data_IF_536464552723
#
_entry.id   IF_536464552723
#
_cell.length_a   1.000
_cell.length_b   1.000
_cell.length_c   1.000
_cell.angle_alpha   90.00
_cell.angle_beta   90.00
_cell.angle_gamma   90.00
#
_symmetry.space_group_name_H-M   'P 1'
#
loop_
_entity.id
_entity.type
_entity.pdbx_description
1 polymer ?
#
# COMPACT_ATOMS: atom_id res chain seq x y z
N UNK A 1 34.22 -2.71 23.13
CA UNK A 1 33.76 -2.83 21.65
C UNK A 1 32.81 -1.40 21.32
N UNK A 2 33.47 -0.57 20.95
CA UNK A 2 32.99 0.44 20.48
C UNK A 2 31.41 0.28 19.91
N UNK A 3 30.26 1.07 20.27
CA UNK A 3 28.92 0.83 19.98
C UNK A 3 29.03 1.90 18.35
N UNK A 4 28.91 1.03 17.56
CA UNK A 4 28.74 1.96 15.83
C UNK A 4 27.55 2.61 16.23
N UNK A 5 27.88 3.99 15.83
CA UNK A 5 26.83 5.09 16.45
C UNK A 5 25.83 4.48 14.89
N UNK A 6 24.51 4.63 14.99
CA UNK A 6 23.91 4.46 13.70
C UNK A 6 24.22 5.74 13.02
N UNK A 7 23.96 5.62 11.69
CA UNK A 7 24.63 7.19 11.13
C UNK A 7 23.30 8.33 11.17
N UNK A 8 23.41 9.50 11.17
CA UNK A 8 22.84 10.37 12.00
C UNK A 8 22.78 11.49 10.83
N UNK A 9 21.53 12.06 10.17
CA UNK A 9 21.33 13.01 9.01
C UNK A 9 21.93 13.07 7.64
N UNK A 10 22.22 13.68 6.99
CA UNK A 10 22.70 13.35 5.48
C UNK A 10 24.44 13.23 5.85
N UNK A 11 24.93 12.01 5.83
CA UNK A 11 25.99 11.65 5.44
C UNK A 11 26.86 11.11 4.15
N UNK A 12 28.23 11.98 3.97
CA UNK A 12 28.72 10.90 3.00
C UNK A 12 29.07 9.24 2.94
N UNK A 13 29.36 8.73 2.26
CA UNK A 13 29.00 7.29 1.88
C UNK A 13 29.74 6.82 0.77
N UNK A 14 31.22 5.83 1.11
CA UNK A 14 32.09 5.01 -0.20
C UNK A 14 31.37 4.13 0.17
N UNK A 15 30.67 3.20 -0.33
CA UNK A 15 30.19 1.78 -0.45
C UNK A 15 31.61 0.89 -0.74
N UNK A 16 31.70 -0.21 -0.10
CA UNK A 16 32.29 -1.69 -0.64
C UNK A 16 32.04 -1.43 -2.38
N UNK A 17 32.94 -2.28 -3.27
CA UNK A 17 32.60 -2.60 -4.37
C UNK A 17 31.48 -3.80 -4.38
N UNK A 18 31.11 -4.77 -3.86
CA UNK A 18 29.80 -6.08 -3.55
C UNK A 18 28.57 -5.03 -3.12
N UNK A 19 28.75 -3.81 -2.55
CA UNK A 19 27.70 -2.95 -1.98
C UNK A 19 27.44 -2.23 -3.36
N UNK A 20 28.09 -1.44 -4.11
CA UNK A 20 27.81 -0.45 -5.62
C UNK A 20 27.08 -2.07 -6.06
N UNK A 21 27.59 -2.79 -6.16
CA UNK A 21 26.98 -3.96 -7.10
C UNK A 21 25.51 -4.18 -7.09
N UNK A 22 25.00 -4.31 -5.40
CA UNK A 22 23.47 -3.80 -5.06
C UNK A 22 22.93 -2.79 -5.55
N UNK A 23 23.31 -1.61 -5.68
CA UNK A 23 23.47 -0.42 -5.71
C UNK A 23 22.56 0.07 -7.47
N UNK A 24 23.86 -0.88 -8.21
CA UNK A 24 23.28 -0.68 -9.36
C UNK A 24 21.98 -1.31 -9.63
N UNK A 25 21.82 -2.44 -8.87
CA UNK A 25 20.71 -3.71 -9.40
C UNK A 25 19.37 -2.90 -9.08
N UNK A 26 19.32 -2.12 -7.68
CA UNK A 26 18.04 -1.52 -7.42
C UNK A 26 17.78 -0.06 -8.03
N UNK A 27 19.00 0.54 -8.72
CA UNK A 27 18.69 1.56 -9.34
C UNK A 27 17.99 1.24 -11.11
N UNK A 28 18.54 -0.45 -11.19
CA UNK A 28 18.01 -0.55 -12.28
C UNK A 28 16.34 -1.12 -12.44
N UNK A 29 16.16 -1.22 -10.88
CA UNK A 29 14.78 -1.38 -10.15
C UNK A 29 13.89 -0.57 -10.52
N UNK A 30 14.51 0.72 -9.88
CA UNK A 30 13.97 2.00 -9.58
C UNK A 30 13.97 2.64 -11.25
N UNK A 31 14.50 1.93 -11.93
CA UNK A 31 14.28 2.96 -13.14
C UNK A 31 13.71 2.31 -14.30
N UNK A 32 13.25 0.83 -14.39
CA UNK A 32 12.24 -0.06 -14.49
C UNK A 32 10.64 0.38 -14.11
N UNK A 33 10.71 0.94 -12.66
CA UNK A 33 9.36 1.35 -12.17
C UNK A 33 9.35 2.70 -12.33
N UNK A 34 10.24 3.42 -12.91
CA UNK A 34 10.10 5.04 -12.56
C UNK A 34 8.61 5.40 -12.72
N UNK A 35 8.01 4.99 -13.51
CA UNK A 35 6.20 5.70 -13.44
C UNK A 35 5.73 5.14 -12.44
N UNK A 36 6.10 4.31 -11.62
CA UNK A 36 5.32 3.38 -10.90
C UNK A 36 5.87 4.18 -9.32
N UNK A 37 6.88 5.12 -8.93
CA UNK A 37 7.34 5.74 -8.18
C UNK A 37 6.80 6.38 -6.82
N UNK A 38 7.01 6.58 -5.91
CA UNK A 38 7.43 5.65 -4.99
C UNK A 38 6.83 4.52 -4.84
N UNK A 39 8.39 3.71 -4.65
CA UNK A 39 8.24 2.29 -4.63
C UNK A 39 8.86 1.92 -2.42
N UNK A 40 7.93 1.11 -2.07
CA UNK A 40 8.34 0.10 -0.79
C UNK A 40 10.06 -0.40 -1.21
N UNK A 41 10.78 -0.15 0.00
CA UNK A 41 11.72 -1.31 -0.05
C UNK A 41 11.42 -2.73 0.00
N UNK A 42 9.98 -3.28 0.14
CA UNK A 42 9.78 -4.78 0.12
C UNK A 42 9.15 -4.80 -1.65
N UNK A 43 8.94 -3.74 -2.05
CA UNK A 43 8.81 -4.45 -2.97
C UNK A 43 10.01 -4.01 -4.17
N UNK A 44 10.92 -3.37 -3.57
CA UNK A 44 12.33 -3.37 -4.20
C UNK A 44 13.21 -4.82 -4.39
N UNK A 45 12.88 -5.23 -2.98
CA UNK A 45 12.94 -6.51 -2.21
C UNK A 45 13.09 -7.41 -3.21
N UNK A 46 11.61 -7.54 -3.44
CA UNK A 46 11.09 -8.99 -4.06
C UNK A 46 11.38 -8.95 -5.84
N UNK A 47 11.83 -7.82 -6.63
CA UNK A 47 12.50 -7.23 -7.23
C UNK A 47 13.38 -8.09 -7.43
N UNK A 48 14.59 -7.35 -6.26
CA UNK A 48 16.07 -8.55 -6.66
C UNK A 48 16.18 -9.82 -6.11
N UNK A 49 15.23 -10.35 -5.85
CA UNK A 49 14.88 -11.33 -5.53
C UNK A 49 14.78 -12.39 -6.89
N UNK A 50 13.51 -11.79 -7.23
CA UNK A 50 12.81 -12.58 -8.89
C UNK A 50 13.85 -12.17 -9.70
N UNK A 51 14.47 -11.11 -10.44
CA UNK A 51 15.73 -10.83 -11.40
C UNK A 51 16.78 -10.61 -11.18
N UNK A 52 18.24 -10.95 -9.99
CA UNK A 52 19.06 -11.02 -9.59
C UNK A 52 19.36 -12.26 -8.54
N UNK A 53 18.57 -12.77 -8.73
CA UNK A 53 18.49 -14.08 -7.27
C UNK A 53 19.14 -13.64 -5.75
N UNK A 54 18.47 -12.62 -5.49
CA UNK A 54 18.64 -11.90 -4.41
C UNK A 54 18.15 -13.15 -3.63
N UNK A 55 19.11 -12.87 -2.32
CA UNK A 55 18.61 -14.13 -0.90
C UNK A 55 16.97 -13.64 0.01
N UNK A 56 16.19 -14.58 -1.06
CA UNK A 56 14.63 -14.71 -0.03
C UNK A 56 15.01 -15.05 1.60
N UNK A 57 15.49 -13.95 2.33
CA UNK A 57 15.97 -14.44 3.89
C UNK A 57 15.20 -13.35 4.63
N UNK A 58 14.86 -13.30 5.68
CA UNK A 58 14.65 -11.69 6.47
C UNK A 58 16.57 -10.34 6.95
N UNK A 59 17.59 -11.82 7.02
CA UNK A 59 18.67 -11.00 6.60
C UNK A 59 19.00 -10.29 5.96
N UNK A 60 18.28 -11.00 4.81
CA UNK A 60 19.24 -9.78 3.58
C UNK A 60 18.60 -9.27 3.49
N UNK A 61 17.03 -9.15 3.62
CA UNK A 61 15.54 -7.57 4.12
C UNK A 61 16.47 -6.40 4.67
N UNK A 62 16.94 -7.05 5.57
CA UNK A 62 17.50 -6.08 7.00
C UNK A 62 18.64 -5.47 6.25
N UNK A 63 19.47 -6.39 5.39
CA UNK A 63 20.70 -6.06 4.91
C UNK A 63 20.22 -4.81 3.98
N UNK A 64 19.54 -5.29 3.02
CA UNK A 64 18.89 -4.13 2.17
C UNK A 64 18.28 -3.12 3.00
N UNK A 65 17.52 -2.82 3.73
CA UNK A 65 17.36 -1.91 4.62
C UNK A 65 18.60 -0.42 4.63
N UNK A 66 19.31 -1.52 5.13
CA UNK A 66 20.69 -1.01 5.61
C UNK A 66 21.59 -0.21 5.10
N UNK A 67 21.07 -0.59 3.54
CA UNK A 67 22.22 -0.53 2.46
C UNK A 67 21.16 0.99 1.71
N UNK A 68 19.69 1.13 1.63
CA UNK A 68 18.83 1.78 1.20
C UNK A 68 18.87 3.16 2.39
N UNK A 69 19.27 2.68 3.15
CA UNK A 69 19.10 4.30 4.75
C UNK A 69 20.61 4.45 4.46
N UNK A 70 21.80 3.76 4.30
CA UNK A 70 22.96 4.84 3.81
C UNK A 70 23.11 5.26 2.32
N UNK A 71 22.43 4.72 1.66
CA UNK A 71 22.41 5.19 -0.06
C UNK A 71 21.56 6.79 -0.12
N UNK A 72 20.32 6.38 0.52
CA UNK A 72 19.29 7.82 0.81
C UNK A 72 20.00 8.85 1.40
N UNK A 73 20.85 8.74 2.84
CA UNK A 73 21.50 9.72 3.55
C UNK A 73 22.70 10.33 2.94
N UNK A 74 23.58 9.44 1.76
CA UNK A 74 24.44 9.67 1.04
C UNK A 74 24.19 10.54 -0.68
N UNK A 75 22.88 10.77 -0.76
CA UNK A 75 21.73 11.12 -1.53
C UNK A 75 22.45 10.14 -3.21
N UNK A 76 22.83 8.72 -3.08
CA UNK A 76 23.07 8.14 -4.17
C UNK A 76 21.68 7.78 -4.68
N UNK A 77 20.54 7.52 -3.73
CA UNK A 77 19.60 7.51 -3.91
C UNK A 77 18.45 8.44 -3.42
N UNK A 78 17.68 9.01 -4.42
CA UNK A 78 16.50 9.83 -3.55
C UNK A 78 15.05 9.36 -2.86
N UNK A 79 15.34 10.29 -2.03
CA UNK A 79 14.60 9.90 -0.94
C UNK A 79 12.98 10.22 -1.64
N UNK A 80 12.76 10.59 -2.50
CA UNK A 80 11.65 10.70 -3.35
C UNK A 80 11.25 9.08 -4.12
N UNK A 81 12.56 8.30 -4.58
CA UNK A 81 11.91 7.05 -5.15
C UNK A 81 11.73 6.11 -4.23
N UNK A 82 11.59 6.25 -2.68
CA UNK A 82 11.51 4.98 -1.98
C UNK A 82 10.50 5.65 -0.65
N UNK A 83 9.41 4.95 -0.53
CA UNK A 83 8.31 5.23 0.22
C UNK A 83 8.70 4.49 1.19
N UNK A 84 8.52 5.36 2.46
CA UNK A 84 8.35 4.77 4.19
C UNK A 84 6.88 4.63 4.56
N UNK A 85 6.54 3.21 4.54
CA UNK A 85 5.10 3.10 5.43
C UNK A 85 5.13 3.09 6.85
N UNK A 86 4.73 3.99 7.31
CA UNK A 86 4.59 3.85 8.49
C UNK A 86 4.80 5.33 9.36
N UNK A 87 5.41 6.26 8.90
CA UNK A 87 5.13 7.62 9.61
C UNK A 87 3.45 8.63 9.22
N UNK A 88 2.69 8.68 10.11
CA UNK A 88 1.52 9.48 9.91
C UNK A 88 1.57 10.52 10.07
N UNK A 89 1.39 12.14 9.53
CA UNK A 89 1.55 13.20 9.32
C UNK A 89 0.35 13.61 9.85
N UNK A 90 -0.12 14.32 10.62
CA UNK A 90 -1.33 14.92 11.07
C UNK A 90 -0.95 16.53 11.31
N UNK A 91 -1.36 17.07 9.91
CA UNK A 91 -1.52 18.43 10.05
C UNK A 91 -2.95 18.77 10.13
N UNK A 92 -2.60 20.30 10.89
CA UNK A 92 -4.12 20.65 10.87
C UNK A 92 -4.48 21.32 9.05
N UNK A 93 -5.74 21.27 8.98
CA UNK A 93 -6.16 21.61 7.95
C UNK A 93 -6.15 23.66 8.03
N UNK A 94 -5.51 24.07 7.37
CA UNK A 94 -5.54 25.26 7.27
C UNK A 94 -5.28 25.78 5.99
N UNK A 95 -5.64 27.29 5.56
CA UNK A 95 -5.91 28.34 4.43
C UNK A 95 -5.27 29.34 4.74
N UNK A 96 -3.98 29.93 3.78
CA UNK A 96 -3.15 31.05 3.84
C UNK A 96 -4.51 32.57 3.89
N UNK A 97 -5.82 32.25 3.54
CA UNK A 97 -6.63 33.29 3.33
C UNK A 97 -7.57 32.90 2.23
N UNK A 98 -8.72 33.52 1.77
CA UNK A 98 -9.95 33.18 1.20
C UNK A 98 -9.51 33.07 -0.30
N UNK A 99 -8.43 33.56 -1.08
CA UNK A 99 -7.96 33.02 -2.45
C UNK A 99 -7.94 31.33 -2.20
N UNK A 100 -7.27 30.43 -1.34
CA UNK A 100 -6.69 29.46 -1.13
C UNK A 100 -7.69 28.78 -0.77
N UNK A 101 -8.78 29.09 -0.28
CA UNK A 101 -10.06 28.14 0.25
C UNK A 101 -10.64 28.13 -1.66
N UNK A 102 -10.67 29.56 -2.22
CA UNK A 102 -11.60 29.71 -3.41
C UNK A 102 -10.59 27.96 -4.23
N UNK A 103 -9.27 28.12 -4.21
CA UNK A 103 -8.81 27.32 -5.37
C UNK A 103 -8.87 25.84 -4.65
N UNK A 104 -9.07 25.37 -3.12
CA UNK A 104 -9.34 24.49 -2.87
C UNK A 104 -11.06 24.08 -3.24
N UNK A 105 -11.61 24.81 -3.23
CA UNK A 105 -13.28 24.63 -3.82
C UNK A 105 -13.08 24.23 -5.73
N UNK A 106 -12.42 25.21 -6.09
CA UNK A 106 -12.04 24.88 -7.80
C UNK A 106 -11.38 23.64 -7.88
N UNK A 107 -10.42 22.95 -7.02
CA UNK A 107 -9.88 21.70 -7.34
C UNK A 107 -11.18 20.56 -7.03
N UNK A 108 -11.45 21.07 -5.84
CA UNK A 108 -13.11 19.65 -6.04
C UNK A 108 -13.94 19.90 -6.98
N UNK A 109 -14.65 21.11 -7.90
CA UNK A 109 -14.64 21.12 -8.82
C UNK A 109 -14.04 20.31 -10.39
N UNK A 110 -13.04 20.40 -10.44
CA UNK A 110 -12.16 20.18 -11.55
C UNK A 110 -12.06 18.46 -11.33
N UNK A 111 -12.08 18.01 -9.95
CA UNK A 111 -11.85 16.83 -10.24
C UNK A 111 -12.85 15.67 -9.30
N UNK A 112 -14.29 16.15 -9.25
CA UNK A 112 -15.73 15.59 -8.99
C UNK A 112 -15.80 14.81 -10.04
N UNK A 113 -16.06 14.02 -9.73
CA UNK A 113 -16.51 12.06 -10.34
C UNK A 113 -17.58 11.90 -9.68
N UNK A 114 -19.17 11.30 -10.21
CA UNK A 114 -19.83 10.57 -9.61
C UNK A 114 -19.41 9.44 -9.53
N UNK A 115 -20.08 8.75 -8.03
CA UNK A 115 -19.67 7.20 -7.76
C UNK A 115 -19.89 6.28 -9.03
N UNK A 116 -19.22 5.72 -9.74
CA UNK A 116 -19.06 5.01 -10.91
C UNK A 116 -19.81 3.55 -10.67
N UNK A 117 -20.07 3.53 -9.39
CA UNK A 117 -20.87 1.99 -9.35
C UNK A 117 -22.16 2.24 -8.61
N UNK A 118 -22.82 3.48 -8.79
CA UNK A 118 -24.53 3.99 -8.47
C UNK A 118 -25.12 3.20 -9.26
N UNK A 119 -25.81 2.56 -9.13
CA UNK A 119 -27.10 1.69 -9.92
C UNK A 119 -26.07 0.32 -10.69
N UNK A 120 -25.29 0.05 -10.18
CA UNK A 120 -24.87 -1.40 -10.82
C UNK A 120 -25.56 -2.27 -9.83
N UNK A 121 -25.64 -3.32 -10.29
CA UNK A 121 -26.46 -4.71 -9.67
C UNK A 121 -25.81 -5.00 -8.65
N UNK A 122 -24.24 -4.83 -9.21
CA UNK A 122 -23.47 -5.46 -7.75
C UNK A 122 -22.19 -4.17 -7.55
N UNK A 123 -21.95 -4.10 -6.33
CA UNK A 123 -20.51 -3.49 -5.77
C UNK A 123 -19.95 -4.01 -5.48
N UNK A 124 -18.56 -3.77 -6.54
CA UNK A 124 -17.07 -4.43 -6.23
C UNK A 124 -16.16 -3.58 -5.13
N UNK A 125 -15.76 -4.56 -4.51
CA UNK A 125 -14.62 -3.85 -3.43
C UNK A 125 -13.67 -4.56 -3.58
N UNK A 126 -12.51 -4.02 -3.67
CA UNK A 126 -10.93 -4.93 -3.56
C UNK A 126 -10.32 -4.68 -2.54
N UNK A 127 -9.64 -6.28 -1.91
CA UNK A 127 -9.20 -6.41 -0.85
C UNK A 127 -7.78 -7.00 -0.93
N UNK A 128 -6.65 -6.31 -0.32
CA UNK A 128 -5.04 -6.72 -0.47
C UNK A 128 -4.56 -7.24 1.14
N UNK A 129 -4.22 -8.31 1.14
CA UNK A 129 -3.33 -8.61 2.10
C UNK A 129 -2.33 -7.31 2.50
N UNK A 130 -1.24 -7.94 1.48
CA UNK A 130 -0.03 -6.97 1.45
C UNK A 130 -0.52 -5.38 1.03
N UNK A 131 -0.54 -4.92 2.50
CA UNK A 131 -0.50 -3.44 2.93
C UNK A 131 0.12 -2.59 2.15
N UNK A 132 1.13 -2.66 1.63
CA UNK A 132 2.29 -1.97 0.73
C UNK A 132 2.00 -1.95 -0.58
N UNK A 133 0.99 -2.93 -1.30
CA UNK A 133 0.32 -3.11 -2.46
C UNK A 133 -1.10 -2.82 -2.94
N UNK A 134 -1.62 -2.11 -1.71
CA UNK A 134 -2.98 -1.30 -1.59
C UNK A 134 -3.21 0.25 -2.63
N UNK A 135 -2.24 1.22 -2.48
CA UNK A 135 -2.49 2.72 -3.48
C UNK A 135 -1.95 1.82 -4.68
N UNK A 136 -0.90 1.07 -4.96
CA UNK A 136 -0.69 0.61 -6.67
C UNK A 136 -2.37 0.18 -6.86
N UNK A 137 -2.44 -0.63 -6.25
CA UNK A 137 -4.26 -1.19 -6.94
C UNK A 137 -5.22 -0.56 -6.96
N UNK A 138 -5.57 0.79 -5.97
CA UNK A 138 -6.05 1.89 -5.55
C UNK A 138 -6.04 2.47 -6.96
N UNK A 139 -4.83 3.37 -7.51
CA UNK A 139 -4.45 3.41 -8.92
C UNK A 139 -5.19 3.21 -10.07
N UNK A 140 -5.04 1.93 -10.28
CA UNK A 140 -5.93 1.01 -11.07
C UNK A 140 -7.07 0.77 -10.86
N UNK A 141 -7.93 0.28 -9.97
CA UNK A 141 -9.26 0.63 -9.52
C UNK A 141 -9.81 1.85 -9.85
N UNK A 142 -9.11 3.03 -9.07
CA UNK A 142 -9.70 4.44 -9.41
C UNK A 142 -10.67 4.56 -10.65
N UNK A 143 -10.47 4.11 -12.56
CA UNK A 143 -11.17 4.76 -13.31
C UNK A 143 -12.46 3.91 -13.39
N UNK A 144 -12.70 2.69 -12.31
CA UNK A 144 -13.80 1.94 -12.34
C UNK A 144 -14.38 2.52 -10.57
N UNK A 145 -14.46 3.02 -9.97
CA UNK A 145 -14.73 4.09 -8.84
C UNK A 145 -14.94 2.34 -7.80
N UNK A 146 -13.92 1.60 -8.04
CA UNK A 146 -13.68 0.24 -7.10
C UNK A 146 -12.68 0.34 -6.10
N UNK A 147 -13.46 0.78 -4.33
CA UNK A 147 -12.48 1.41 -3.28
C UNK A 147 -11.65 0.25 -3.11
N UNK A 148 -10.13 -0.25 -2.41
CA UNK A 148 -9.77 -0.59 -2.48
C UNK A 148 -9.24 -0.56 -0.63
N UNK A 149 -9.17 -1.73 -0.29
CA UNK A 149 -8.85 -1.93 1.33
C UNK A 149 -7.83 -3.11 1.63
N UNK A 150 -6.91 -2.69 2.48
CA UNK A 150 -5.89 -3.72 3.23
C UNK A 150 -5.95 -4.83 4.17
N UNK A 151 -5.70 -5.95 4.19
CA UNK A 151 -6.41 -6.67 5.45
C UNK A 151 -5.89 -6.16 6.75
N UNK A 152 -4.68 -5.87 6.60
CA UNK A 152 -4.28 -5.18 8.13
C UNK A 152 -4.61 -4.07 8.19
N UNK A 153 -5.66 -3.64 7.62
CA UNK A 153 -6.32 -2.70 8.34
C UNK A 153 -7.74 -2.84 8.92
N UNK A 154 -8.10 -4.27 7.74
CA UNK A 154 -9.52 -5.03 8.08
C UNK A 154 -9.50 -6.19 9.42
N UNK A 155 -7.84 -5.81 10.19
CA UNK A 155 -8.10 -7.04 11.41
C UNK A 155 -8.78 -6.22 12.51
N UNK A 156 -9.43 -5.26 12.56
CA UNK A 156 -10.12 -4.66 13.64
C UNK A 156 -11.10 -4.56 13.32
N UNK A 157 -12.26 -5.32 14.93
CA UNK A 157 -13.44 -5.92 14.80
C UNK A 157 -14.53 -4.44 14.41
N UNK A 158 -14.08 -3.10 14.26
CA UNK A 158 -14.58 -1.62 14.47
C UNK A 158 -14.59 -1.60 12.29
N UNK A 159 -13.40 -1.93 12.17
CA UNK A 159 -13.47 -2.27 10.46
C UNK A 159 -14.46 -2.69 10.32
N UNK A 160 -14.59 -4.56 10.47
CA UNK A 160 -15.20 -5.48 10.01
C UNK A 160 -16.55 -4.64 9.95
N UNK A 161 -17.11 -4.45 11.08
CA UNK A 161 -18.11 -3.79 12.00
C UNK A 161 -18.89 -2.73 10.59
N UNK A 162 -17.89 -1.52 10.48
CA UNK A 162 -18.33 -0.29 9.57
C UNK A 162 -18.36 -0.69 8.03
N UNK A 163 -16.83 -1.43 7.49
CA UNK A 163 -17.52 -2.50 6.45
C UNK A 163 -18.57 -3.26 6.28
N UNK A 164 -19.03 -4.13 7.50
CA UNK A 164 -20.38 -4.64 7.09
C UNK A 164 -21.82 -3.88 7.00
N UNK A 165 -21.87 -2.91 7.70
CA UNK A 165 -22.89 -1.50 7.63
C UNK A 165 -22.47 -0.66 6.17
N UNK A 166 -21.42 -0.29 5.63
CA UNK A 166 -21.55 -0.13 4.37
C UNK A 166 -22.08 -0.77 3.57
N UNK A 167 -21.50 -2.04 3.24
CA UNK A 167 -22.08 -2.81 2.12
C UNK A 167 -23.31 -3.42 2.61
N UNK A 168 -23.82 -3.11 3.81
CA UNK A 168 -25.66 -3.46 4.01
C UNK A 168 -26.62 -2.66 3.19
N UNK A 169 -25.83 -1.32 2.95
CA UNK A 169 -27.01 -0.65 2.12
C UNK A 169 -26.97 -0.62 0.56
N UNK A 170 -26.13 -1.54 0.20
CA UNK A 170 -26.10 -2.01 -1.48
C UNK A 170 -27.32 -3.84 -1.36
N UNK A 171 -27.65 -3.47 -2.50
CA UNK A 171 -28.24 -4.84 -2.76
C UNK A 171 -27.48 -6.11 -2.55
N UNK A 172 -26.46 -6.23 -3.30
CA UNK A 172 -25.47 -6.69 -3.56
C UNK A 172 -23.77 -6.34 -3.66
N UNK A 173 -23.00 -7.28 -3.25
CA UNK A 173 -21.41 -7.02 -2.73
C UNK A 173 -20.85 -8.17 -3.04
N UNK A 174 -19.55 -7.66 -4.05
CA UNK A 174 -18.60 -8.38 -4.38
C UNK A 174 -17.23 -8.31 -4.08
N UNK A 175 -16.36 -8.99 -3.18
CA UNK A 175 -14.76 -8.53 -2.47
C UNK A 175 -14.08 -9.63 -3.61
N UNK A 176 -13.13 -8.73 -4.32
CA UNK A 176 -11.82 -9.27 -4.94
C UNK A 176 -10.58 -9.24 -4.04
N UNK A 177 -10.29 -10.74 -3.74
CA UNK A 177 -9.43 -10.77 -2.94
C UNK A 177 -7.85 -10.42 -3.26
N UNK A 178 -6.96 -10.21 -3.55
CA UNK A 178 -5.49 -10.54 -3.65
C UNK A 178 -4.90 -10.72 -2.32
N UNK A 179 -4.20 -11.25 -2.62
CA UNK A 179 -3.64 -12.65 -1.85
C UNK A 179 -2.45 -13.29 -1.71
N UNK A 180 -1.52 -13.67 -0.95
CA UNK A 180 -0.74 -15.38 -1.61
C UNK A 180 -0.81 -16.37 -1.41
N UNK A 181 -0.91 -17.08 -2.52
CA UNK A 181 -1.49 -18.53 -2.68
C UNK A 181 -1.00 -19.20 -2.00
N UNK A 182 -0.72 -19.43 -0.22
CA UNK A 182 -0.25 -20.35 0.75
C UNK A 182 -1.38 -20.50 0.80
N UNK A 183 -0.45 -21.65 2.12
CA UNK A 183 -2.12 -21.92 3.21
C UNK A 183 -2.32 -20.75 4.38
N UNK A 184 -1.94 -19.68 4.43
CA UNK A 184 -1.98 -18.70 5.07
C UNK A 184 -2.58 -18.17 4.58
N UNK A 185 -2.62 -17.63 3.40
CA UNK A 185 -3.66 -16.86 2.62
C UNK A 185 -5.25 -17.25 2.62
N UNK A 186 -5.07 -19.12 1.89
CA UNK A 186 -6.09 -19.42 2.36
C UNK A 186 -7.07 -19.41 3.22
N UNK A 187 -6.29 -19.61 4.53
CA UNK A 187 -7.07 -19.70 5.57
C UNK A 187 -7.72 -18.18 6.02
N UNK A 188 -6.93 -17.42 5.80
CA UNK A 188 -7.17 -15.63 5.86
C UNK A 188 -8.18 -15.31 5.00
N UNK A 189 -8.56 -15.57 3.94
CA UNK A 189 -9.61 -15.89 3.06
C UNK A 189 -10.66 -16.56 3.68
N UNK A 190 -10.58 -17.32 3.72
CA UNK A 190 -12.48 -17.90 4.80
C UNK A 190 -12.37 -17.51 5.82
N UNK A 191 -11.54 -17.45 6.90
CA UNK A 191 -11.71 -16.49 8.08
C UNK A 191 -12.77 -14.92 7.97
N UNK A 192 -11.97 -14.19 7.13
CA UNK A 192 -12.44 -13.33 6.39
C UNK A 192 -13.90 -12.70 5.86
N UNK A 193 -14.48 -13.86 5.00
CA UNK A 193 -15.30 -14.33 4.38
C UNK A 193 -16.58 -14.49 5.03
N UNK A 194 -16.18 -15.40 6.54
CA UNK A 194 -17.40 -16.14 7.11
C UNK A 194 -17.30 -15.17 8.14
N UNK A 195 -16.37 -14.29 8.74
CA UNK A 195 -16.81 -13.13 9.50
C UNK A 195 -17.86 -11.86 9.55
N UNK A 196 -17.61 -12.09 7.62
CA UNK A 196 -17.90 -10.26 7.19
C UNK A 196 -19.97 -11.18 6.90
N UNK A 197 -20.15 -12.75 6.64
CA UNK A 197 -21.28 -12.74 6.90
C UNK A 197 -21.86 -12.97 8.12
N UNK A 198 -20.92 -13.64 9.26
CA UNK A 198 -21.66 -13.71 10.81
C UNK A 198 -22.43 -12.20 11.42
N UNK A 199 -21.24 -10.47 10.65
CA UNK A 199 -21.76 -9.52 11.31
C UNK A 199 -22.96 -9.46 10.61
N UNK A 200 -23.23 -9.45 9.07
CA UNK A 200 -24.40 -9.44 8.11
C UNK A 200 -25.59 -10.27 8.36
N UNK A 201 -25.14 -11.40 9.42
CA UNK A 201 -26.42 -12.23 9.40
C UNK A 201 -27.84 -11.35 10.50
N UNK A 202 -27.51 -10.55 10.85
CA UNK A 202 -28.11 -9.54 11.70
C UNK A 202 -28.69 -8.46 11.17
N UNK A 203 -28.60 -8.49 10.06
CA UNK A 203 -29.51 -7.42 8.79
C UNK A 203 -29.61 -7.88 7.11
N UNK A 204 -31.07 -7.88 6.70
CA UNK A 204 -31.73 -8.04 5.98
C UNK A 204 -31.26 -7.95 4.67
N UNK A 205 -30.14 -8.81 3.67
CA UNK A 205 -29.09 -8.85 2.61
C UNK A 205 -28.99 -9.44 2.04
N UNK A 206 -28.56 -9.08 0.53
CA UNK A 206 -28.70 -10.11 -0.29
C UNK A 206 -26.68 -10.59 -0.42
N UNK A 207 -26.59 -11.63 -1.40
CA UNK A 207 -25.24 -11.97 -1.08
C UNK A 207 -24.36 -11.41 -1.52
N UNK A 208 -23.27 -11.43 -0.40
CA UNK A 208 -21.92 -10.91 -0.31
C UNK A 208 -21.10 -12.60 -1.06
N UNK A 209 -20.22 -12.04 -2.17
CA UNK A 209 -19.24 -13.11 -2.50
C UNK A 209 -17.56 -12.53 -2.45
N UNK A 210 -16.81 -13.09 -1.92
CA UNK A 210 -15.70 -12.95 -1.74
C UNK A 210 -14.96 -13.68 -3.00
N UNK A 211 -14.29 -13.23 -3.75
CA UNK A 211 -13.76 -14.01 -5.04
C UNK A 211 -12.44 -14.15 -4.73
#
# INVERSE_FOLDING_TARGET
>A
MSKTTRVRGFAQWSPQEKTLIVLEQINEVLDEYREHLPMTIRQVFYRLVGRYGYGKTENAYEGLCEKLNRARRSGLICFSAIRDDGVSLYRPKCWSGVEDVMRSVSAVADSYTLDRQTGQPVRLWVMCEAGGMAPMLAKIAEPYGVPVMSSGGFDSLTAKHNFSQEVSEYGRAEILHIGDHDPSGVHLFSALADDIQQCLTSAPMGPIRVI
#
